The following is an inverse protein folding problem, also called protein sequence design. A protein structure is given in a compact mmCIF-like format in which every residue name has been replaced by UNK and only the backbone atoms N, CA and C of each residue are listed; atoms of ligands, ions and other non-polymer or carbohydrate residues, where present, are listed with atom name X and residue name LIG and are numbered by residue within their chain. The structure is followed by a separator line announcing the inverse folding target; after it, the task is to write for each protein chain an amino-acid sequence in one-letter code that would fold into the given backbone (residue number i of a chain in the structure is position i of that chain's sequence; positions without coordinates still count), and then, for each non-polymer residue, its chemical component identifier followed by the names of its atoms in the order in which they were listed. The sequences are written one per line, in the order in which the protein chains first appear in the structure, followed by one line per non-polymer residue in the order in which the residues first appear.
data_IF_595687394265
#
_entry.id   IF_595687394265
#
_cell.length_a   1.000
_cell.length_b   1.000
_cell.length_c   1.000
_cell.angle_alpha   90.00
_cell.angle_beta   90.00
_cell.angle_gamma   90.00
#
_symmetry.space_group_name_H-M   'P 1'
#
loop_
_entity.id
_entity.type
_entity.pdbx_description
1 polymer ?
#
# COMPACT_ATOMS: atom_id res chain seq x y z
N UNK A 1 -10.05 39.53 -12.79
CA UNK A 1 -9.37 38.62 -11.82
C UNK A 1 -10.19 37.35 -12.12
N UNK A 2 -9.86 35.99 -12.77
CA UNK A 2 -10.52 35.38 -12.23
C UNK A 2 -10.12 34.78 -11.26
N UNK A 3 -11.18 34.51 -10.34
CA UNK A 3 -11.08 33.37 -9.27
C UNK A 3 -10.91 31.71 -9.58
N UNK A 4 -9.48 31.68 -9.34
CA UNK A 4 -8.99 30.34 -9.24
C UNK A 4 -9.35 29.23 -8.66
N UNK A 5 -10.68 28.47 -8.79
CA UNK A 5 -11.21 27.37 -7.91
C UNK A 5 -9.79 26.75 -7.50
N UNK A 6 -8.88 26.67 -6.48
CA UNK A 6 -8.03 26.19 -6.12
C UNK A 6 -8.87 24.43 -6.17
N UNK A 7 -7.65 23.55 -6.94
CA UNK A 7 -8.19 22.37 -7.26
C UNK A 7 -8.00 21.79 -5.54
N UNK A 8 -9.65 21.44 -5.84
CA UNK A 8 -10.05 20.57 -4.14
C UNK A 8 -8.82 19.67 -3.33
N UNK A 9 -8.43 20.32 -2.67
CA UNK A 9 -7.23 19.40 -1.96
C UNK A 9 -8.24 18.05 -1.51
N UNK A 10 -6.80 16.88 -1.61
CA UNK A 10 -7.73 15.72 -1.15
C UNK A 10 -7.42 15.75 0.24
N UNK A 11 -9.02 14.64 0.53
CA UNK A 11 -9.63 14.17 1.54
C UNK A 11 -9.16 13.43 1.76
N UNK A 12 -8.81 12.37 1.44
CA UNK A 12 -8.33 10.79 1.82
C UNK A 12 -6.72 10.74 1.49
N UNK A 13 -6.27 9.72 2.01
CA UNK A 13 -4.88 9.16 1.48
C UNK A 13 -5.31 7.71 0.50
N UNK A 14 -4.14 6.79 0.14
CA UNK A 14 -4.12 5.93 -0.53
C UNK A 14 -4.85 5.36 0.14
N UNK A 15 -6.33 4.50 -0.51
CA UNK A 15 -7.09 3.36 -0.88
C UNK A 15 -7.01 2.20 -1.61
N UNK A 16 -6.63 1.00 -1.00
CA UNK A 16 -6.73 -0.37 -1.64
C UNK A 16 -7.68 -0.31 -2.78
N UNK A 17 -7.74 -0.92 -4.13
CA UNK A 17 -8.68 -0.68 -5.21
C UNK A 17 -8.66 -2.34 -5.39
N UNK A 18 -7.40 -2.59 -5.80
CA UNK A 18 -7.45 -4.02 -6.51
C UNK A 18 -5.92 -4.33 -6.51
N UNK A 19 -5.38 -5.69 -6.89
CA UNK A 19 -4.12 -6.33 -6.83
C UNK A 19 -3.98 -7.25 -7.71
N UNK A 20 -2.39 -7.76 -8.41
CA UNK A 20 -2.47 -8.50 -9.44
C UNK A 20 -1.06 -9.46 -8.97
N UNK A 21 -1.00 -10.69 -9.38
CA UNK A 21 -0.16 -11.71 -8.88
C UNK A 21 0.79 -12.05 -10.28
N UNK A 22 1.94 -11.01 -10.05
CA UNK A 22 2.92 -11.41 -10.76
C UNK A 22 4.36 -12.61 -10.40
N UNK A 23 4.02 -13.54 -10.81
CA UNK A 23 4.95 -14.86 -10.31
C UNK A 23 4.82 -15.14 -8.57
N UNK A 24 5.89 -14.40 -8.30
CA UNK A 24 5.99 -14.31 -6.91
C UNK A 24 6.14 -13.00 -6.01
N UNK A 25 4.97 -12.02 -6.82
CA UNK A 25 5.26 -10.68 -6.11
C UNK A 25 3.44 -10.37 -6.21
N UNK A 26 3.38 -9.30 -5.68
CA UNK A 26 1.70 -9.07 -5.24
C UNK A 26 1.79 -7.30 -6.25
N UNK A 27 1.18 -6.95 -6.68
CA UNK A 27 1.28 -5.71 -7.38
C UNK A 27 -0.57 -4.94 -6.76
N UNK A 28 0.16 -4.05 -6.18
CA UNK A 28 -1.09 -2.83 -5.52
C UNK A 28 -1.83 -2.14 -5.93
N UNK A 29 -2.74 -1.87 -6.51
CA UNK A 29 -3.45 -0.45 -7.11
C UNK A 29 -4.75 0.57 -6.03
N UNK A 30 -4.06 1.55 -5.70
CA UNK A 30 -4.92 2.31 -4.91
C UNK A 30 -5.30 3.38 -5.52
N UNK A 31 -6.66 3.74 -4.92
CA UNK A 31 -7.30 4.87 -5.86
C UNK A 31 -7.11 6.55 -4.31
N UNK A 32 -7.33 7.21 -4.69
CA UNK A 32 -7.11 8.55 -3.84
C UNK A 32 -5.32 8.47 -3.68
N UNK A 33 -4.80 8.63 -4.98
CA UNK A 33 -3.03 8.53 -4.62
C UNK A 33 -2.36 9.57 -4.91
N UNK A 34 -4.08 11.32 -4.97
CA UNK A 34 -3.52 12.91 -5.60
C UNK A 34 -2.31 12.54 -6.78
N UNK A 35 -1.27 13.29 -5.93
CA UNK A 35 -0.45 13.49 -7.36
C UNK A 35 0.66 12.74 -7.18
N UNK A 36 0.44 11.58 -6.53
CA UNK A 36 1.11 9.58 -6.34
C UNK A 36 1.13 9.29 -4.93
N UNK A 37 1.34 8.46 -5.17
CA UNK A 37 2.35 7.63 -3.80
C UNK A 37 3.65 8.10 -3.12
N UNK A 38 3.63 7.91 -1.86
CA UNK A 38 4.96 8.59 -1.39
C UNK A 38 5.12 7.84 0.02
N UNK A 39 6.50 7.43 0.28
CA UNK A 39 7.21 6.85 1.36
C UNK A 39 7.23 8.20 2.27
N UNK A 40 7.09 7.93 3.64
CA UNK A 40 7.43 9.02 5.12
C UNK A 40 7.56 8.90 5.86
N UNK A 41 8.47 9.23 7.36
CA UNK A 41 9.08 9.38 8.04
C UNK A 41 9.91 7.70 8.22
N UNK A 42 10.52 7.46 7.01
CA UNK A 42 11.20 6.66 6.48
C UNK A 42 12.02 5.97 5.40
N UNK A 43 13.23 5.85 4.93
CA UNK A 43 13.77 5.60 3.64
C UNK A 43 13.09 4.47 2.68
N UNK A 44 12.67 3.33 3.38
CA UNK A 44 12.26 2.26 2.85
C UNK A 44 10.61 2.36 3.05
N UNK A 45 9.64 1.93 2.38
CA UNK A 45 8.18 1.33 2.56
C UNK A 45 7.80 0.21 2.89
N UNK A 46 7.19 0.01 4.49
CA UNK A 46 6.87 -0.58 5.48
C UNK A 46 5.46 -1.18 5.44
N UNK A 47 4.83 -1.86 6.34
CA UNK A 47 3.77 -1.73 6.23
C UNK A 47 2.75 -2.98 5.92
N UNK A 48 3.95 -4.03 5.34
CA UNK A 48 2.82 -5.07 4.23
C UNK A 48 3.51 -6.30 4.57
N UNK A 49 2.45 -7.65 4.91
CA UNK A 49 2.49 -8.52 4.71
C UNK A 49 2.23 -9.33 3.93
N UNK A 50 2.90 -10.62 3.75
CA UNK A 50 1.98 -11.25 2.37
C UNK A 50 2.28 -13.04 2.89
N UNK A 51 0.98 -13.68 2.75
CA UNK A 51 1.09 -14.66 2.84
C UNK A 51 0.58 -15.67 1.84
N UNK A 52 1.53 -17.16 1.34
CA UNK A 52 0.87 -17.62 0.61
C UNK A 52 -0.46 -19.14 0.78
N UNK A 53 -0.45 -20.04 0.42
CA UNK A 53 -1.66 -21.10 0.18
C UNK A 53 -1.92 -21.39 2.54
N UNK A 54 -0.42 -21.44 2.47
CA UNK A 54 -0.43 -21.83 4.55
C UNK A 54 -1.29 -21.25 5.19
N UNK A 55 -1.62 -19.53 4.76
CA UNK A 55 -1.99 -18.52 5.45
C UNK A 55 -1.19 -17.99 6.22
N UNK A 56 0.10 -18.14 5.92
CA UNK A 56 1.07 -17.57 7.45
C UNK A 56 1.95 -16.20 6.92
N UNK A 57 0.93 -15.32 7.56
CA UNK A 57 1.63 -13.96 7.44
C UNK A 57 3.16 -13.81 7.11
N UNK A 58 3.86 -13.51 6.63
CA UNK A 58 4.96 -13.09 6.80
C UNK A 58 5.28 -11.53 6.45
N UNK A 59 6.45 -10.55 6.90
CA UNK A 59 6.37 -9.64 6.44
C UNK A 59 7.07 -9.69 5.26
N UNK A 60 6.73 -8.62 4.73
CA UNK A 60 7.11 -8.27 3.04
C UNK A 60 7.82 -7.06 2.55
N UNK A 61 8.67 -6.96 1.73
CA UNK A 61 9.46 -5.89 0.96
C UNK A 61 8.42 -5.23 -0.02
N UNK A 62 8.49 -3.84 -0.16
CA UNK A 62 7.28 -3.07 -0.38
C UNK A 62 7.82 -2.00 -1.43
N UNK A 63 7.84 -1.54 -2.93
CA UNK A 63 8.26 -0.81 -3.69
C UNK A 63 7.43 -0.29 -4.16
N UNK A 64 7.15 1.54 -4.16
CA UNK A 64 6.55 2.16 -5.08
C UNK A 64 6.62 2.21 -6.66
N UNK A 65 6.05 1.50 -7.51
CA UNK A 65 6.30 1.55 -8.94
C UNK A 65 5.02 1.98 -9.64
N UNK A 66 5.18 3.55 -9.80
CA UNK A 66 4.06 4.97 -10.41
C UNK A 66 3.20 4.83 -9.51
N UNK A 67 1.91 4.77 -9.48
CA UNK A 67 0.21 4.83 -8.71
C UNK A 67 0.28 3.24 -8.30
N UNK A 68 1.46 2.02 -8.49
CA UNK A 68 1.01 0.81 -7.22
C UNK A 68 2.34 0.56 -6.10
N UNK A 69 2.26 -0.38 -5.70
CA UNK A 69 2.84 -0.85 -4.81
C UNK A 69 2.99 -2.42 -5.20
N UNK A 70 4.79 -2.78 -5.51
CA UNK A 70 4.84 -4.28 -5.91
C UNK A 70 5.43 -4.43 -4.35
N UNK A 71 5.07 -5.91 -3.76
CA UNK A 71 5.38 -6.30 -2.84
C UNK A 71 5.52 -7.52 -2.65
N UNK A 72 6.83 -8.38 -2.00
CA UNK A 72 7.51 -9.45 -2.25
C UNK A 72 8.19 -9.79 -1.03
N UNK A 73 8.24 -10.83 -0.67
CA UNK A 73 8.92 -11.49 0.54
C UNK A 73 9.66 -13.03 0.11
N UNK A 74 11.24 -13.10 0.41
CA UNK A 74 11.64 -14.36 0.22
C UNK A 74 11.15 -15.48 0.88
N UNK A 75 10.43 -15.37 1.88
CA UNK A 75 9.69 -16.60 2.63
C UNK A 75 8.52 -16.75 1.89
N UNK A 76 7.85 -16.25 0.70
CA UNK A 76 6.85 -16.56 0.29
C UNK A 76 6.78 -16.31 -1.28
N UNK A 77 6.91 -17.50 -1.80
CA UNK A 77 7.89 -17.97 -2.72
C UNK A 77 6.16 -17.63 -3.78
N UNK A 78 4.82 -18.01 -3.56
CA UNK A 78 3.87 -18.21 -4.25
C UNK A 78 2.68 -17.61 -3.54
N UNK A 79 2.73 -15.86 -3.48
CA UNK A 79 1.84 -15.14 -2.45
C UNK A 79 0.25 -15.08 -3.00
N UNK A 80 -0.39 -15.36 -2.10
CA UNK A 80 -1.94 -15.34 -2.63
C UNK A 80 -2.98 -14.07 -1.69
N UNK A 81 -2.20 -13.89 -0.66
CA UNK A 81 -2.66 -12.51 0.25
C UNK A 81 -2.04 -11.55 0.56
N UNK A 82 -2.62 -10.19 0.65
CA UNK A 82 -1.81 -9.03 1.03
C UNK A 82 -2.12 -8.33 2.67
N UNK A 83 -1.60 -8.06 3.60
CA UNK A 83 -2.53 -7.15 4.59
C UNK A 83 -1.49 -5.59 4.03
N UNK A 84 -2.06 -4.72 4.85
CA UNK A 84 -1.66 -3.52 5.47
C UNK A 84 -1.68 -3.14 6.24
N UNK A 85 -0.85 -2.38 7.48
CA UNK A 85 -0.79 -1.88 8.33
C UNK A 85 -1.85 -2.85 9.68
N UNK A 86 -1.34 -3.83 9.19
CA UNK A 86 -2.34 -5.24 10.17
C UNK A 86 -1.69 -5.23 11.64
N UNK A 87 -1.68 -4.38 12.29
CA UNK A 87 -1.26 -4.30 13.74
C UNK A 87 -1.83 -3.66 14.84
N UNK A 88 -2.56 -3.62 16.21
CA UNK A 88 -2.79 -2.97 17.11
C UNK A 88 -2.65 -1.32 17.02
N UNK A 89 -0.96 -1.18 16.89
CA UNK A 89 -0.75 0.30 16.35
C UNK A 89 0.22 0.04 15.62
N UNK A 90 -0.11 0.50 14.18
CA UNK A 90 0.63 0.66 13.03
C UNK A 90 1.55 2.09 12.74
N UNK A 91 2.18 2.57 14.07
CA UNK A 91 3.00 3.40 13.97
C UNK A 91 4.23 3.38 12.70
N UNK A 92 4.74 2.30 12.52
CA UNK A 92 5.41 2.09 11.70
C UNK A 92 5.24 2.37 10.07
N UNK A 93 3.48 2.21 9.83
CA UNK A 93 3.36 1.92 8.17
C UNK A 93 3.10 2.98 7.66
N UNK A 94 3.69 3.41 6.71
CA UNK A 94 3.99 4.61 6.21
C UNK A 94 4.27 4.87 4.68
N UNK A 95 2.85 4.16 3.81
CA UNK A 95 2.60 4.54 2.63
C UNK A 95 2.10 5.78 3.07
N UNK A 96 1.39 6.73 1.72
CA UNK A 96 1.12 8.05 1.72
C UNK A 96 1.01 8.35 0.59
N UNK A 97 -0.05 9.27 0.53
CA UNK A 97 0.03 9.92 -0.86
C UNK A 97 0.68 11.38 -1.28
N UNK A 98 1.34 12.10 -2.11
CA UNK A 98 2.16 12.90 -2.10
C UNK A 98 1.84 14.41 -1.28
N UNK A 99 -0.12 14.38 -1.43
CA UNK A 99 -0.45 15.57 -0.72
C UNK A 99 -0.30 15.11 1.02
N UNK A 100 0.49 14.11 1.43
CA UNK A 100 0.79 14.13 2.84
C UNK A 100 -0.44 13.30 3.77
N UNK A 101 -1.13 12.68 2.90
CA UNK A 101 -2.09 12.10 3.55
C UNK A 101 -1.94 10.33 4.02
N UNK A 102 -2.26 9.55 4.66
CA UNK A 102 -2.02 8.29 4.78
C UNK A 102 -2.86 7.09 4.49
N UNK A 103 -2.23 6.46 4.18
CA UNK A 103 -3.20 5.13 3.54
C UNK A 103 -4.05 4.53 4.67
N UNK A 104 -5.01 4.26 4.07
CA UNK A 104 -5.65 3.51 5.07
C UNK A 104 -5.32 1.63 4.86
N UNK A 105 -5.33 0.86 5.95
CA UNK A 105 -5.23 -0.32 6.30
C UNK A 105 -6.37 -1.42 5.85
N UNK A 106 -5.88 -2.16 4.86
CA UNK A 106 -6.31 -3.29 4.19
C UNK A 106 -5.71 -4.65 4.02
N UNK A 107 -6.68 -5.90 3.83
CA UNK A 107 -7.15 -6.87 3.74
C UNK A 107 -7.05 -7.34 1.99
N UNK A 108 -6.41 -8.13 1.57
CA UNK A 108 -7.02 -8.85 0.32
C UNK A 108 -7.84 -10.49 0.70
N UNK A 109 -6.93 -11.06 1.92
CA UNK A 109 -7.76 -12.29 2.37
C UNK A 109 -9.10 -12.15 2.78
N UNK A 110 -10.59 -13.48 2.81
CA UNK A 110 -11.66 -13.73 3.18
C UNK A 110 -11.74 -14.86 4.07
N UNK A 111 -10.39 -14.90 4.57
CA UNK A 111 -10.58 -16.39 5.74
C UNK A 111 -10.30 -15.79 7.18
#
# INVERSE_FOLDING_TARGET
MPIGLRPRAPWMGPVYKSHAIEGNKVRLQFTHVGEGLAVRHSDTLTGFALAGDDKQFQWADATIDGDTVVVSSPGVSEPVAVRYAWSGFPAWANLFNKDGLPALSFRTDAW
#
